data_IF_867355874412
#
_entry.id   IF_867355874412
#
_cell.length_a   1.000
_cell.length_b   1.000
_cell.length_c   1.000
_cell.angle_alpha   90.00
_cell.angle_beta   90.00
_cell.angle_gamma   90.00
#
_symmetry.space_group_name_H-M   'P 1'
#
loop_
_entity.id
_entity.type
_entity.pdbx_description
1 polymer ?
#
# COMPACT_ATOMS: atom_id res chain seq x y z
N UNK A 1 -5.43 31.45 1.58
CA UNK A 1 -4.61 32.76 1.59
C UNK A 1 -3.31 32.01 1.90
N UNK A 2 -3.06 31.81 3.43
CA UNK A 2 -1.55 31.65 4.16
C UNK A 2 -0.33 30.36 3.07
N UNK A 3 -1.45 29.37 2.92
CA UNK A 3 -0.77 28.14 2.50
C UNK A 3 -0.52 28.27 1.19
N UNK A 4 -1.53 28.98 0.04
CA UNK A 4 -0.90 29.31 -1.51
C UNK A 4 0.19 29.88 -1.37
N UNK A 5 0.73 31.42 -0.60
CA UNK A 5 1.60 32.34 -0.39
C UNK A 5 2.75 31.42 -0.16
N UNK A 6 2.53 30.63 0.74
CA UNK A 6 4.15 29.60 1.17
C UNK A 6 4.39 28.57 -0.18
N UNK A 7 3.20 28.00 -0.89
CA UNK A 7 4.04 27.50 -2.25
C UNK A 7 4.43 28.15 -3.17
N UNK A 8 4.04 29.30 -2.91
CA UNK A 8 4.11 30.31 -4.13
C UNK A 8 5.66 30.27 -4.38
N UNK A 9 5.73 30.79 -3.15
CA UNK A 9 7.42 31.14 -2.62
C UNK A 9 8.22 29.61 -2.97
N UNK A 10 8.00 28.98 -2.45
CA UNK A 10 8.65 27.66 -2.40
C UNK A 10 8.91 27.19 -4.21
N UNK A 11 8.11 27.11 -4.76
CA UNK A 11 7.97 26.74 -6.12
C UNK A 11 8.83 28.06 -6.87
N UNK A 12 8.78 29.06 -6.40
CA UNK A 12 9.70 30.28 -6.88
C UNK A 12 11.40 30.03 -6.80
N UNK A 13 11.73 29.78 -5.17
CA UNK A 13 12.85 29.13 -4.73
C UNK A 13 13.24 27.89 -5.59
N UNK A 14 12.60 27.01 -5.68
CA UNK A 14 13.10 25.51 -6.75
C UNK A 14 13.76 26.15 -8.04
N UNK A 15 12.36 26.82 -8.77
CA UNK A 15 12.67 27.30 -10.04
C UNK A 15 13.75 28.29 -9.98
N UNK A 16 14.37 28.92 -8.87
CA UNK A 16 16.06 29.52 -8.94
C UNK A 16 16.93 28.64 -8.92
N UNK A 17 17.10 27.44 -9.00
CA UNK A 17 18.05 26.35 -8.58
C UNK A 17 18.21 25.70 -9.88
N UNK A 18 19.45 25.04 -10.00
CA UNK A 18 20.42 24.47 -11.23
C UNK A 18 19.26 23.49 -11.89
N UNK A 19 19.23 23.40 -12.94
CA UNK A 19 18.22 22.40 -13.73
C UNK A 19 18.44 20.83 -12.92
N UNK A 20 20.00 20.18 -12.54
CA UNK A 20 19.93 19.48 -11.65
C UNK A 20 19.56 19.38 -10.11
N UNK A 21 19.56 20.35 -9.66
CA UNK A 21 18.95 20.32 -8.05
C UNK A 21 17.47 20.31 -8.12
N UNK A 22 16.68 20.58 -9.26
CA UNK A 22 15.36 20.93 -9.92
C UNK A 22 15.05 19.06 -10.27
N UNK A 23 15.47 18.62 -10.27
CA UNK A 23 15.23 17.41 -10.55
C UNK A 23 15.65 16.38 -9.80
N UNK A 24 16.60 16.82 -8.68
CA UNK A 24 17.06 15.82 -7.57
C UNK A 24 15.65 16.29 -6.63
N UNK A 25 15.04 17.47 -6.24
CA UNK A 25 13.87 18.03 -5.57
C UNK A 25 12.51 16.81 -5.95
N UNK A 26 12.18 17.03 -7.29
CA UNK A 26 10.78 16.58 -7.74
C UNK A 26 11.35 14.87 -8.00
N UNK A 27 12.26 13.90 -7.63
CA UNK A 27 12.20 12.69 -7.73
C UNK A 27 12.12 12.64 -6.43
N UNK A 28 12.73 13.19 -5.31
CA UNK A 28 12.59 13.23 -3.66
C UNK A 28 11.11 13.15 -3.85
N UNK A 29 10.54 13.95 -3.74
CA UNK A 29 9.06 14.68 -3.82
C UNK A 29 8.53 13.39 -4.43
N UNK A 30 8.48 12.81 -5.25
CA UNK A 30 7.76 12.17 -6.00
C UNK A 30 7.96 10.17 -5.59
N UNK A 31 9.07 10.12 -5.00
CA UNK A 31 9.43 9.05 -4.22
C UNK A 31 8.85 9.14 -2.49
N UNK A 32 9.10 9.89 -2.23
CA UNK A 32 8.22 10.22 -1.05
C UNK A 32 6.96 10.18 -0.78
N UNK A 33 6.18 10.77 -1.74
CA UNK A 33 4.82 10.47 -2.25
C UNK A 33 4.39 9.51 -2.29
N UNK A 34 4.95 8.12 -3.13
CA UNK A 34 5.17 7.08 -3.37
C UNK A 34 4.81 6.14 -2.37
N UNK A 35 5.71 6.25 -1.45
CA UNK A 35 5.64 5.84 -0.24
C UNK A 35 4.72 5.56 1.00
N UNK A 36 4.21 7.34 0.98
CA UNK A 36 3.10 7.48 1.49
C UNK A 36 2.03 6.78 1.03
N UNK A 37 1.68 6.67 -0.13
CA UNK A 37 0.48 6.05 -1.71
C UNK A 37 0.95 4.74 -0.92
N UNK A 38 1.99 3.74 -0.96
CA UNK A 38 2.31 2.54 -1.14
C UNK A 38 2.13 1.46 0.34
N UNK A 39 1.99 2.85 1.28
CA UNK A 39 2.32 2.93 2.89
C UNK A 39 0.71 1.11 2.78
N UNK A 40 1.56 0.38 2.82
CA UNK A 40 0.15 -1.06 2.92
C UNK A 40 -0.40 -0.85 3.52
N UNK A 41 -2.49 -0.72 3.32
CA UNK A 41 -3.13 -1.00 4.56
C UNK A 41 -2.99 -2.29 5.28
N UNK A 42 -2.53 -1.82 6.80
CA UNK A 42 -2.13 -2.45 7.65
C UNK A 42 -2.67 -4.05 7.72
N UNK A 43 -1.65 -4.95 7.18
CA UNK A 43 -2.49 -6.69 6.83
C UNK A 43 -3.26 -6.80 7.92
N UNK A 44 -4.43 -6.56 8.14
CA UNK A 44 -5.54 -6.84 9.20
C UNK A 44 -5.89 -8.58 8.69
N UNK A 45 -5.54 -9.73 9.51
CA UNK A 45 -6.34 -10.93 9.74
C UNK A 45 -7.65 -10.70 9.91
N UNK A 46 -8.07 -9.94 10.14
CA UNK A 46 -9.47 -9.91 10.30
C UNK A 46 -10.52 -9.50 9.25
N UNK A 47 -9.72 -8.82 7.83
CA UNK A 47 -9.99 -8.50 6.67
C UNK A 47 -10.26 -10.34 5.84
N UNK A 48 -9.81 -11.22 6.22
CA UNK A 48 -9.92 -12.30 5.67
C UNK A 48 -11.28 -12.98 6.37
N UNK A 49 -11.81 -12.66 7.66
CA UNK A 49 -13.36 -13.22 7.82
C UNK A 49 -14.10 -13.37 6.56
N UNK A 50 -14.77 -14.33 6.63
CA UNK A 50 -15.68 -15.19 5.75
C UNK A 50 -15.41 -15.56 4.41
N UNK A 51 -14.39 -14.64 3.89
CA UNK A 51 -13.58 -14.79 2.51
C UNK A 51 -13.55 -16.62 1.87
N UNK A 52 -13.64 -17.42 2.99
CA UNK A 52 -13.79 -18.99 2.33
C UNK A 52 -14.95 -19.13 2.95
N UNK A 53 -16.29 -18.82 2.99
CA UNK A 53 -17.17 -19.49 3.25
C UNK A 53 -18.07 -20.14 2.25
N UNK A 54 -17.97 -19.90 1.34
CA UNK A 54 -18.66 -19.89 -0.19
C UNK A 54 -17.75 -20.99 -0.75
N UNK A 55 -16.28 -21.19 -0.21
CA UNK A 55 -15.67 -22.08 -0.58
C UNK A 55 -16.08 -23.69 -0.30
N UNK A 56 -16.36 -23.04 1.28
CA UNK A 56 -16.93 -24.24 1.88
C UNK A 56 -18.05 -24.90 1.93
N UNK A 57 -18.95 -23.92 1.04
CA UNK A 57 -20.47 -24.80 0.85
C UNK A 57 -20.58 -25.89 0.72
N UNK A 58 -21.29 -26.89 0.86
CA UNK A 58 -21.85 -28.16 0.63
C UNK A 58 -20.51 -29.25 0.91
N UNK A 59 -19.35 -28.95 1.58
CA UNK A 59 -18.56 -29.98 1.87
C UNK A 59 -18.12 -30.15 3.14
N UNK A 60 -17.76 -31.42 3.41
CA UNK A 60 -18.10 -31.95 5.06
C UNK A 60 -16.13 -31.36 4.94
N UNK A 61 -16.21 -30.69 6.41
CA UNK A 61 -15.37 -30.10 7.04
C UNK A 61 -14.20 -30.74 7.36
N UNK A 62 -14.96 -31.55 7.90
CA UNK A 62 -13.75 -32.85 8.46
C UNK A 62 -13.40 -33.70 7.92
N UNK A 63 -14.45 -34.34 6.84
CA UNK A 63 -13.71 -35.48 5.41
C UNK A 63 -13.00 -34.46 5.25
N UNK A 64 -12.80 -33.43 4.69
CA UNK A 64 -11.86 -32.76 4.13
C UNK A 64 -10.37 -33.00 4.97
N UNK A 65 -10.19 -32.66 6.23
CA UNK A 65 -9.07 -32.57 7.32
C UNK A 65 -8.36 -33.98 7.46
N UNK A 66 -9.61 -34.68 7.62
CA UNK A 66 -9.12 -36.17 7.55
C UNK A 66 -8.54 -36.78 6.45
N UNK A 67 -8.90 -36.50 5.44
CA UNK A 67 -8.37 -36.64 4.26
C UNK A 67 -6.85 -36.02 4.31
N UNK A 68 -6.64 -34.82 4.51
CA UNK A 68 -5.44 -33.79 3.85
C UNK A 68 -4.26 -34.85 5.49
N UNK A 69 -4.72 -34.61 6.37
CA UNK A 69 -4.24 -35.73 7.68
C UNK A 69 -3.39 -37.17 7.13
N UNK A 70 -4.51 -38.07 6.50
CA UNK A 70 -3.78 -39.09 6.07
C UNK A 70 -3.11 -38.88 4.64
N UNK A 71 -3.11 -37.91 4.24
CA UNK A 71 -2.21 -37.76 2.72
C UNK A 71 -0.99 -37.38 3.43
N UNK A 72 -0.23 -36.93 4.88
CA UNK A 72 1.21 -36.43 5.34
C UNK A 72 1.26 -37.78 6.42
N UNK A 73 0.58 -38.92 6.39
CA UNK A 73 1.66 -40.40 6.87
C UNK A 73 2.04 -41.29 5.79
#
# INVERSE_FOLDING_TARGET
>A
MVIEQTTARIYKEIMSLQLEQQLYILNRLFADMLRTMTAKPQLDITGLRGLGKEIWQGLDAQEYVDRERDSWE
#
